data_IF_605963239593
#
_entry.id   IF_605963239593
#
_cell.length_a   1.000
_cell.length_b   1.000
_cell.length_c   1.000
_cell.angle_alpha   90.00
_cell.angle_beta   90.00
_cell.angle_gamma   90.00
#
_symmetry.space_group_name_H-M   'P 1'
#
loop_
_entity.id
_entity.type
_entity.pdbx_description
1 polymer ?
#
# COMPACT_ATOMS: atom_id res chain seq x y z
N UNK A 1 1.82 -7.48 -14.96
CA UNK A 1 2.00 -7.37 -13.23
C UNK A 1 1.33 -6.90 -12.54
N UNK A 2 0.27 -7.47 -11.96
CA UNK A 2 -0.84 -6.74 -10.72
C UNK A 2 -0.11 -7.25 -9.24
N UNK A 3 0.53 -6.51 -8.66
CA UNK A 3 0.89 -6.21 -7.42
C UNK A 3 0.83 -5.73 -6.52
N UNK A 4 0.29 -6.05 -5.51
CA UNK A 4 0.09 -5.52 -4.10
C UNK A 4 1.41 -5.68 -3.49
N UNK A 5 1.96 -4.53 -2.64
CA UNK A 5 3.14 -4.64 -2.15
C UNK A 5 2.88 -4.24 -0.16
N UNK A 6 3.02 -5.14 0.91
CA UNK A 6 3.06 -4.43 2.11
C UNK A 6 4.15 -4.47 2.69
N UNK A 7 4.53 -3.10 2.76
CA UNK A 7 5.32 -2.33 3.12
C UNK A 7 5.62 -2.08 4.89
N UNK A 8 6.20 -3.12 5.84
CA UNK A 8 6.53 -3.09 6.94
C UNK A 8 8.05 -2.60 7.58
N UNK A 9 7.82 -2.66 9.16
CA UNK A 9 9.56 -2.09 9.33
C UNK A 9 9.76 -1.46 10.52
N UNK A 10 10.69 -0.61 11.04
CA UNK A 10 10.20 0.37 12.23
C UNK A 10 10.10 1.82 11.59
N UNK A 11 9.12 2.33 12.19
CA UNK A 11 8.50 3.58 12.11
C UNK A 11 9.36 5.18 11.60
N UNK A 12 10.44 4.54 12.18
CA UNK A 12 11.53 5.77 11.92
C UNK A 12 12.33 5.48 10.27
N UNK A 13 12.12 4.38 9.96
CA UNK A 13 12.80 3.29 8.74
C UNK A 13 12.46 3.76 7.04
N UNK A 14 11.64 5.14 7.11
CA UNK A 14 11.59 5.99 5.94
C UNK A 14 10.77 5.34 5.00
N UNK A 15 9.54 4.48 5.55
CA UNK A 15 8.47 3.87 5.01
C UNK A 15 7.46 5.01 4.35
N UNK A 16 7.43 6.32 4.82
CA UNK A 16 6.32 6.65 4.07
C UNK A 16 6.87 7.43 3.17
N UNK A 17 8.29 7.99 3.26
CA UNK A 17 8.91 8.91 2.66
C UNK A 17 9.34 7.91 0.99
N UNK A 18 9.41 6.97 1.33
CA UNK A 18 10.15 5.86 0.19
C UNK A 18 8.57 5.62 -0.45
N UNK A 19 6.92 5.43 -0.13
CA UNK A 19 6.16 5.76 -0.56
C UNK A 19 5.64 6.51 -1.34
N UNK A 20 5.90 7.99 -0.85
CA UNK A 20 5.75 9.37 -0.88
C UNK A 20 6.83 9.68 -2.56
N UNK A 21 8.34 8.97 -2.11
CA UNK A 21 9.19 9.28 -3.42
C UNK A 21 8.36 8.34 -4.58
N UNK A 22 7.95 6.95 -4.64
CA UNK A 22 7.55 6.39 -5.76
C UNK A 22 6.37 7.09 -6.60
N UNK A 23 5.31 8.06 -5.76
CA UNK A 23 4.14 8.51 -6.30
C UNK A 23 4.87 9.52 -7.12
N UNK A 24 5.74 10.37 -6.76
CA UNK A 24 6.29 11.40 -7.26
C UNK A 24 7.20 11.06 -8.40
N UNK A 25 7.63 9.91 -8.35
CA UNK A 25 8.59 9.66 -9.89
C UNK A 25 7.69 9.14 -11.19
N UNK A 26 6.79 8.31 -10.61
CA UNK A 26 5.62 8.13 -11.13
C UNK A 26 5.10 9.33 -12.05
N UNK A 27 4.59 10.69 -11.49
CA UNK A 27 3.88 11.71 -11.52
C UNK A 27 5.25 12.30 -12.51
N UNK A 28 6.88 12.46 -12.12
CA UNK A 28 7.69 13.24 -12.45
C UNK A 28 7.58 12.35 -14.14
N UNK A 29 7.58 10.77 -14.31
CA UNK A 29 8.45 9.81 -15.23
C UNK A 29 6.83 10.29 -16.68
N UNK A 30 6.00 10.56 -16.48
CA UNK A 30 4.48 10.25 -16.43
C UNK A 30 4.55 11.89 -17.12
N UNK A 31 4.83 12.82 -17.05
CA UNK A 31 5.13 14.10 -17.58
C UNK A 31 6.40 14.40 -17.77
N UNK A 32 6.92 13.15 -18.29
CA UNK A 32 8.44 13.59 -19.71
C UNK A 32 9.34 14.73 -18.87
N UNK A 33 9.49 14.82 -17.33
CA UNK A 33 10.57 15.19 -16.92
C UNK A 33 11.52 14.31 -16.17
N UNK A 34 12.77 14.74 -16.20
CA UNK A 34 14.14 14.04 -15.59
C UNK A 34 13.94 13.72 -14.26
N UNK A 35 14.12 12.64 -13.84
CA UNK A 35 13.95 12.38 -12.23
C UNK A 35 15.33 11.79 -11.83
N UNK A 36 15.69 12.15 -10.37
CA UNK A 36 16.80 11.41 -9.92
C UNK A 36 16.90 10.39 -9.56
N UNK A 37 18.15 9.96 -10.35
CA UNK A 37 18.35 8.60 -10.63
C UNK A 37 19.29 7.98 -11.58
N UNK A 38 20.15 6.43 -11.59
CA UNK A 38 20.69 6.22 -12.59
C UNK A 38 19.56 5.33 -13.43
N UNK A 39 18.71 5.00 -13.38
CA UNK A 39 17.66 4.70 -14.46
C UNK A 39 15.92 4.15 -13.55
N UNK A 40 15.04 4.40 -14.63
CA UNK A 40 14.17 4.30 -14.04
C UNK A 40 13.19 3.37 -14.76
N UNK A 41 12.54 1.99 -14.46
CA UNK A 41 11.75 1.74 -15.56
C UNK A 41 10.63 1.35 -15.19
N UNK A 42 9.26 1.85 -15.88
CA UNK A 42 7.88 1.85 -15.61
C UNK A 42 7.10 1.70 -16.49
N UNK A 43 5.77 1.42 -16.46
CA UNK A 43 5.00 1.40 -17.24
C UNK A 43 4.08 2.29 -16.45
N UNK A 44 3.35 3.15 -17.69
CA UNK A 44 2.26 3.74 -17.32
C UNK A 44 0.81 3.54 -16.86
N UNK A 45 0.65 4.67 -16.05
CA UNK A 45 -0.38 4.09 -14.76
C UNK A 45 -1.60 5.50 -15.33
N UNK A 46 -3.29 4.43 -15.23
CA UNK A 46 -4.08 5.71 -15.33
C UNK A 46 -4.62 6.63 -15.00
N UNK A 47 -4.04 6.51 -13.39
CA UNK A 47 -4.20 7.08 -12.51
C UNK A 47 -3.52 7.01 -11.01
N UNK A 48 -3.10 7.80 -10.15
CA UNK A 48 -2.33 7.86 -8.87
C UNK A 48 -3.13 8.33 -7.67
N UNK A 49 -3.78 7.38 -7.10
CA UNK A 49 -4.52 7.62 -5.75
C UNK A 49 -3.68 7.32 -4.78
N UNK A 50 -4.21 8.49 -3.63
CA UNK A 50 -3.60 8.38 -2.23
C UNK A 50 -4.24 7.97 -1.01
N UNK A 51 -4.12 6.95 -0.29
CA UNK A 51 -5.12 6.97 1.07
C UNK A 51 -4.25 6.49 2.29
N UNK A 52 -4.33 7.87 3.07
CA UNK A 52 -3.83 8.28 4.09
C UNK A 52 -4.91 8.19 5.54
N UNK A 53 -4.46 8.50 6.75
CA UNK A 53 -5.33 8.53 7.56
C UNK A 53 -5.95 9.81 7.41
N UNK A 54 -7.21 9.94 8.24
CA UNK A 54 -8.21 10.44 8.05
C UNK A 54 -7.57 11.52 9.19
N UNK A 55 -7.64 13.21 8.68
CA UNK A 55 -7.61 14.38 9.44
C UNK A 55 -8.50 14.48 10.55
N UNK A 56 -7.93 14.72 11.99
CA UNK A 56 -8.77 14.71 12.84
C UNK A 56 -9.98 15.82 13.36
N UNK A 57 -9.59 17.02 12.44
CA UNK A 57 -10.83 18.26 12.43
C UNK A 57 -11.98 18.10 11.06
N UNK A 58 -12.15 16.73 10.54
CA UNK A 58 -13.18 17.09 9.55
C UNK A 58 -14.17 15.46 9.61
N UNK A 59 -13.67 14.93 10.50
CA UNK A 59 -14.80 13.61 10.62
C UNK A 59 -16.03 13.77 12.19
N UNK A 60 -16.60 14.73 11.88
CA UNK A 60 -17.75 15.11 12.74
C UNK A 60 -19.00 14.03 12.62
N UNK A 61 -19.27 13.54 11.57
CA UNK A 61 -20.42 12.52 11.39
C UNK A 61 -20.21 10.77 11.49
N UNK A 62 -19.24 10.54 10.67
CA UNK A 62 -18.84 9.14 10.71
C UNK A 62 -17.70 8.62 11.38
N UNK A 63 -16.97 8.73 12.21
CA UNK A 63 -15.58 9.12 13.01
C UNK A 63 -14.70 8.28 11.60
N UNK A 64 -13.25 8.52 12.14
CA UNK A 64 -12.24 8.11 11.52
C UNK A 64 -12.09 7.25 10.57
N UNK A 65 -12.62 6.11 11.30
CA UNK A 65 -12.43 4.81 10.23
C UNK A 65 -13.64 4.79 8.96
N UNK A 66 -14.81 5.53 9.46
CA UNK A 66 -15.81 5.84 8.93
C UNK A 66 -15.38 6.22 7.05
N UNK A 67 -14.68 7.53 7.52
CA UNK A 67 -14.00 8.26 6.26
C UNK A 67 -12.70 7.96 6.04
N UNK A 68 -12.26 6.82 6.56
CA UNK A 68 -11.24 6.37 5.76
C UNK A 68 -11.73 5.06 4.72
N UNK A 69 -13.20 4.41 5.41
CA UNK A 69 -14.01 3.40 4.29
C UNK A 69 -14.20 3.80 3.09
N UNK A 70 -15.43 5.14 3.46
CA UNK A 70 -15.56 5.97 2.86
C UNK A 70 -14.36 7.04 1.06
N UNK A 71 -13.37 7.09 1.76
CA UNK A 71 -12.62 7.41 0.80
C UNK A 71 -11.91 6.30 0.21
N UNK A 72 -11.59 5.23 0.74
CA UNK A 72 -11.24 3.93 0.30
C UNK A 72 -12.33 3.48 -1.30
N UNK A 73 -13.15 3.25 -0.35
CA UNK A 73 -14.71 2.78 -1.71
C UNK A 73 -14.50 3.96 -2.79
N UNK A 74 -14.53 5.08 -2.78
CA UNK A 74 -14.43 6.23 -3.80
C UNK A 74 -13.22 5.61 -4.62
N UNK A 75 -12.33 5.29 -4.27
CA UNK A 75 -10.89 5.47 -5.03
C UNK A 75 -11.32 4.03 -5.55
N UNK A 76 -11.69 2.78 -4.83
CA UNK A 76 -12.18 1.66 -5.43
C UNK A 76 -12.67 1.68 -6.81
N UNK A 77 -13.97 2.49 -6.90
CA UNK A 77 -14.84 2.70 -7.74
C UNK A 77 -14.00 3.22 -9.19
N UNK A 78 -13.25 4.35 -8.34
CA UNK A 78 -12.59 5.20 -9.90
C UNK A 78 -11.70 4.44 -10.60
N UNK A 79 -10.75 3.99 -9.41
CA UNK A 79 -9.17 3.40 -10.12
C UNK A 79 -9.72 1.92 -11.34
N UNK A 80 -8.74 2.12 -11.51
CA UNK A 80 -8.76 0.55 -12.55
C UNK A 80 -7.84 -0.24 -12.33
N UNK A 81 -7.35 -1.49 -13.00
CA UNK A 81 -6.86 -2.24 -13.34
C UNK A 81 -4.72 -1.30 -13.51
N UNK A 82 -5.25 -0.64 -13.80
CA UNK A 82 -3.75 -0.15 -14.57
C UNK A 82 -3.51 1.15 -13.49
N UNK A 83 -4.48 1.35 -12.64
CA UNK A 83 -3.62 2.90 -11.59
C UNK A 83 -2.90 2.01 -10.47
N UNK A 84 -2.36 2.97 -9.95
CA UNK A 84 -1.46 3.28 -8.71
C UNK A 84 -2.17 3.54 -7.30
N UNK A 85 -2.22 2.74 -6.39
CA UNK A 85 -2.81 3.66 -5.18
C UNK A 85 -1.86 3.45 -4.35
N UNK A 86 -1.51 4.46 -3.66
CA UNK A 86 -0.97 4.33 -2.49
C UNK A 86 -1.15 4.57 -0.93
N UNK A 87 -0.72 3.39 -0.11
CA UNK A 87 -1.37 3.76 0.91
C UNK A 87 -0.57 3.84 1.86
N UNK A 88 -1.10 4.27 2.99
CA UNK A 88 0.10 4.94 4.26
C UNK A 88 -0.59 4.96 5.40
N UNK A 89 -0.75 3.65 6.63
CA UNK A 89 -1.35 3.63 7.76
C UNK A 89 -2.89 3.33 7.67
N UNK A 90 -2.69 3.28 6.51
CA UNK A 90 -5.09 3.15 6.47
C UNK A 90 -5.50 1.97 7.16
N UNK A 91 -6.81 2.44 7.78
CA UNK A 91 -7.29 1.55 8.95
C UNK A 91 -6.55 1.35 10.63
N UNK A 92 -5.38 2.55 10.99
CA UNK A 92 -4.47 2.03 11.85
C UNK A 92 -5.58 3.12 13.33
N UNK A 93 -6.34 3.86 13.14
CA UNK A 93 -7.03 4.99 13.48
C UNK A 93 -8.20 4.33 14.68
N UNK A 94 -8.14 2.98 14.10
CA UNK A 94 -9.56 2.15 15.51
C UNK A 94 -8.61 1.04 16.05
N UNK A 95 -9.31 0.25 17.06
CA UNK A 95 -8.94 -0.69 17.51
C UNK A 95 -8.02 -1.70 16.48
N UNK A 96 -6.85 -2.77 17.32
CA UNK A 96 -6.29 -3.22 16.08
C UNK A 96 -7.00 -4.55 14.97
N UNK A 97 -7.69 -4.80 15.82
CA UNK A 97 -8.59 -6.38 15.03
C UNK A 97 -9.83 -5.23 13.94
N UNK A 98 -10.50 -4.43 14.43
CA UNK A 98 -11.25 -3.96 13.67
C UNK A 98 -10.67 -3.61 11.68
N UNK A 99 -9.09 -3.07 12.20
CA UNK A 99 -8.20 -2.14 11.32
C UNK A 99 -7.61 -3.05 10.29
N UNK A 100 -7.17 -4.08 11.48
CA UNK A 100 -6.61 -5.27 10.38
C UNK A 100 -7.99 -5.77 9.73
N UNK A 101 -8.88 -6.38 9.95
CA UNK A 101 -9.81 -7.08 8.82
C UNK A 101 -10.54 -5.96 7.77
N UNK A 102 -10.48 -4.88 8.30
CA UNK A 102 -10.91 -4.01 7.05
C UNK A 102 -9.86 -3.77 6.35
N UNK A 103 -8.42 -4.17 6.62
CA UNK A 103 -7.14 -3.60 5.82
C UNK A 103 -6.88 -4.80 4.90
N UNK A 104 -7.27 -6.40 5.50
CA UNK A 104 -7.46 -7.83 5.03
C UNK A 104 -8.09 -7.55 3.86
N UNK A 105 -9.56 -7.10 4.16
CA UNK A 105 -10.61 -7.46 2.91
C UNK A 105 -10.54 -6.31 1.73
N UNK A 106 -9.96 -4.97 2.38
CA UNK A 106 -9.35 -4.09 1.46
C UNK A 106 -8.26 -4.62 0.44
N UNK A 107 -7.47 -5.20 1.04
CA UNK A 107 -6.07 -5.92 -0.01
C UNK A 107 -6.89 -7.02 -0.71
N UNK A 108 -7.72 -7.93 -0.21
CA UNK A 108 -8.39 -8.69 -1.45
C UNK A 108 -8.67 -8.08 -2.23
N UNK A 109 -9.49 -6.75 -2.27
CA UNK A 109 -10.73 -6.43 -3.14
C UNK A 109 -9.50 -5.65 -4.05
N UNK A 110 -8.81 -5.05 -3.47
CA UNK A 110 -7.42 -4.39 -4.45
C UNK A 110 -6.80 -5.70 -5.32
N UNK A 111 -6.56 -6.72 -4.93
CA UNK A 111 -6.08 -8.09 -5.94
C UNK A 111 -7.26 -8.51 -6.85
N UNK A 112 -7.88 -8.89 -6.49
CA UNK A 112 -9.32 -8.72 -7.65
C UNK A 112 -9.63 -7.95 -8.44
N UNK A 113 -9.53 -6.35 -8.35
CA UNK A 113 -9.32 -5.31 -9.23
C UNK A 113 -8.18 -4.86 -9.75
N UNK A 114 -7.14 -5.92 -9.71
CA UNK A 114 -5.68 -5.62 -9.77
C UNK A 114 -4.77 -4.45 -9.96
N UNK A 115 -5.09 -3.65 -9.24
CA UNK A 115 -4.63 -2.41 -8.70
C UNK A 115 -2.83 -2.36 -8.57
N UNK A 116 -2.20 -2.03 -9.00
CA UNK A 116 -0.82 -1.94 -7.90
C UNK A 116 -0.79 -1.11 -6.73
N UNK A 117 -0.03 -1.82 -6.42
CA UNK A 117 -0.26 -0.73 -4.67
C UNK A 117 0.77 -1.02 -3.96
N UNK A 118 0.83 0.11 -3.20
CA UNK A 118 2.23 -0.08 -1.78
C UNK A 118 1.59 0.00 -0.44
N UNK A 119 0.92 -0.71 -0.07
CA UNK A 119 0.48 -0.44 1.42
C UNK A 119 1.50 -0.45 2.61
N UNK A 120 2.15 0.72 3.04
CA UNK A 120 2.75 1.31 4.33
C UNK A 120 1.71 1.10 5.56
N UNK A 121 2.19 0.18 6.45
CA UNK A 121 1.62 -0.28 7.40
C UNK A 121 2.29 -0.86 8.53
N UNK A 122 2.11 -0.30 9.93
CA UNK A 122 2.49 -1.06 11.22
C UNK A 122 2.17 -2.76 11.62
N UNK A 123 0.57 -2.96 10.30
CA UNK A 123 0.07 -4.04 10.66
C UNK A 123 0.90 -5.27 10.20
N UNK A 124 1.86 -6.16 10.75
CA UNK A 124 2.72 -7.19 10.77
C UNK A 124 1.91 -8.21 9.90
N UNK A 125 0.74 -8.20 11.03
CA UNK A 125 -0.52 -9.27 10.91
C UNK A 125 -0.70 -9.70 8.98
N UNK A 126 -1.07 -8.20 8.70
CA UNK A 126 -1.50 -8.35 7.80
C UNK A 126 -0.29 -8.74 6.57
N UNK A 127 1.05 -8.21 6.86
CA UNK A 127 1.83 -9.07 6.11
C UNK A 127 1.90 -10.85 5.83
N UNK A 128 2.40 -11.21 7.09
CA UNK A 128 2.15 -12.78 7.16
C UNK A 128 1.01 -13.59 6.50
N UNK A 129 -0.40 -12.61 6.23
CA UNK A 129 -1.77 -13.26 5.12
C UNK A 129 -1.18 -13.03 4.10
N UNK A 130 -0.21 -12.57 3.71
CA UNK A 130 0.29 -12.37 2.14
C UNK A 130 -0.17 -13.77 1.32
N UNK A 131 0.66 -15.18 2.14
CA UNK A 131 0.32 -16.25 0.94
C UNK A 131 -1.13 -16.89 1.25
N UNK A 132 -1.54 -16.54 2.72
CA UNK A 132 -2.75 -17.20 2.49
C UNK A 132 -3.93 -16.50 1.40
N UNK A 133 -3.76 -15.12 1.09
CA UNK A 133 -4.74 -13.99 0.04
C UNK A 133 -3.93 -14.41 -1.09
N UNK A 134 -2.94 -14.66 -1.42
CA UNK A 134 -2.85 -15.15 -2.56
C UNK A 134 -3.51 -16.50 -3.23
N UNK A 135 -3.11 -17.15 -2.44
CA UNK A 135 -3.61 -18.44 -2.89
C UNK A 135 -5.20 -18.44 -3.02
N UNK A 136 -6.31 -17.68 -2.05
CA UNK A 136 -7.65 -17.42 -1.78
C UNK A 136 -7.73 -16.95 -3.09
N UNK A 137 -6.92 -15.28 -4.02
CA UNK A 137 -7.24 -15.36 -4.96
C UNK A 137 -7.04 -16.23 -6.32
N UNK A 138 -5.88 -17.00 -6.25
CA UNK A 138 -5.56 -18.25 -7.40
C UNK A 138 -6.75 -19.05 -7.69
N UNK A 139 -7.48 -19.31 -6.52
CA UNK A 139 -8.61 -20.35 -6.19
C UNK A 139 -9.81 -19.37 -7.16
N UNK A 140 -10.13 -18.51 -6.65
CA UNK A 140 -11.29 -17.64 -7.06
C UNK A 140 -11.10 -17.20 -8.70
N UNK A 141 -10.12 -17.02 -8.97
CA UNK A 141 -10.29 -16.10 -10.53
C UNK A 141 -9.35 -16.65 -11.09
N UNK A 142 -8.11 -17.46 -10.89
CA UNK A 142 -7.26 -17.44 -11.87
C UNK A 142 -6.50 -16.42 -12.33
N UNK A 143 -6.02 -15.64 -11.45
CA UNK A 143 -5.61 -14.24 -12.01
C UNK A 143 -3.95 -14.33 -11.56
N UNK A 144 -3.07 -13.34 -11.98
CA UNK A 144 -1.47 -13.30 -11.75
C UNK A 144 -1.24 -12.91 -10.76
N UNK A 145 -1.94 -11.85 -10.14
CA UNK A 145 -2.01 -10.69 -9.61
C UNK A 145 -1.68 -11.20 -8.21
N UNK A 146 -0.73 -10.80 -7.52
CA UNK A 146 0.24 -11.71 -5.88
C UNK A 146 0.42 -10.40 -4.94
N UNK A 147 0.05 -9.95 -3.86
CA UNK A 147 0.63 -9.89 -2.70
C UNK A 147 2.06 -9.90 -2.42
N UNK A 148 3.03 -9.33 -2.08
CA UNK A 148 4.12 -9.39 -1.76
C UNK A 148 4.14 -8.71 -0.02
N UNK A 149 5.16 -8.89 1.05
CA UNK A 149 5.68 -8.97 2.15
C UNK A 149 6.99 -8.03 1.24
N UNK A 150 7.00 -6.68 2.15
CA UNK A 150 8.22 -6.08 1.60
C UNK A 150 8.67 -5.54 3.04
N UNK A 151 9.86 -5.57 3.40
CA UNK A 151 10.31 -4.60 4.64
C UNK A 151 11.50 -3.85 4.08
N UNK A 152 11.57 -2.46 5.45
CA UNK A 152 12.43 -1.27 5.21
C UNK A 152 13.56 -1.56 6.10
N UNK A 153 15.23 -2.13 5.75
CA UNK A 153 16.09 -2.20 6.64
C UNK A 153 16.49 -1.00 7.14
N UNK A 154 17.14 -1.14 8.79
CA UNK A 154 17.73 0.20 9.25
C UNK A 154 19.15 -0.28 9.58
N UNK A 155 20.25 0.62 8.77
CA UNK A 155 21.80 0.37 9.68
C UNK A 155 21.61 1.04 11.29
N UNK A 156 21.38 0.51 12.25
CA UNK A 156 21.83 0.53 12.99
C UNK A 156 20.54 1.87 13.70
N UNK A 157 20.82 2.76 14.06
CA UNK A 157 19.77 4.27 13.82
C UNK A 157 19.57 4.87 12.92
N UNK A 158 20.40 4.49 12.07
CA UNK A 158 20.14 5.30 10.75
C UNK A 158 19.19 4.52 10.21
N UNK A 159 18.93 5.54 8.67
CA UNK A 159 17.82 5.31 7.80
C UNK A 159 18.58 4.27 6.69
N UNK A 160 18.23 3.55 6.33
CA UNK A 160 18.88 2.62 4.66
C UNK A 160 18.34 3.17 3.81
N UNK A 161 16.82 3.00 3.72
CA UNK A 161 16.04 3.11 2.84
C UNK A 161 16.49 2.50 1.58
N UNK A 162 16.43 0.99 1.86
CA UNK A 162 16.84 -0.40 1.48
C UNK A 162 15.51 -0.61 1.86
N UNK A 163 14.73 -1.68 0.22
CA UNK A 163 13.56 -2.19 0.51
C UNK A 163 13.84 -3.60 -0.21
N UNK A 164 13.61 -4.66 0.52
CA UNK A 164 13.61 -6.04 0.08
C UNK A 164 12.33 -6.40 0.29
N UNK A 165 12.01 -7.74 -0.54
CA UNK A 165 11.08 -8.71 -0.38
C UNK A 165 11.37 -9.71 0.58
N UNK A 166 10.58 -9.61 1.82
CA UNK A 166 10.94 -10.63 2.61
C UNK A 166 10.13 -11.02 3.87
N UNK A 167 9.72 -11.57 4.36
CA UNK A 167 8.73 -11.63 5.82
C UNK A 167 9.00 -10.48 6.81
N UNK A 168 7.90 -9.84 7.26
CA UNK A 168 7.75 -9.26 8.24
C UNK A 168 8.74 -9.55 9.70
N UNK A 169 9.61 -8.39 9.80
CA UNK A 169 10.53 -8.55 10.97
C UNK A 169 9.71 -8.54 12.37
N UNK A 170 9.52 -9.06 13.25
CA UNK A 170 8.69 -9.02 14.80
C UNK A 170 8.04 -9.86 14.92
N UNK A 171 8.19 -11.02 16.56
CA UNK A 171 7.44 -11.63 16.80
C UNK A 171 5.83 -11.04 17.55
#
# INVERSE_FOLDING_TARGET
NRRVYILTGANRGGKTTITQAVGQLFVLAQGGIYIPGKAFTFSPVTGIYTHFPADEDKTLDLGRLGEECKRFKAIYEEADSRSLLLMNESFSTTSFEEGYYIAKDSVRAILHKGMRTIYNTHMHKLAFDVEEMNEEQQKAEHTDGKAFSMIVHMKGTERSYQIEVAPPEGK
#
